data_IF_158412445185
#
_entry.id   IF_158412445185
#
_cell.length_a   1.000
_cell.length_b   1.000
_cell.length_c   1.000
_cell.angle_alpha   90.00
_cell.angle_beta   90.00
_cell.angle_gamma   90.00
#
_symmetry.space_group_name_H-M   'P 1'
#
loop_
_entity.id
_entity.type
_entity.pdbx_description
1 polymer ?
#
# COMPACT_ATOMS: atom_id res chain seq x y z
N UNK A 1 70.71 -51.65 -44.18
CA UNK A 1 69.13 -52.03 -43.41
C UNK A 1 68.93 -51.91 -42.11
N UNK A 2 67.60 -51.97 -41.75
CA UNK A 2 66.47 -51.70 -41.30
C UNK A 2 66.23 -51.97 -39.63
N UNK A 3 65.73 -51.09 -38.62
CA UNK A 3 64.49 -50.40 -38.30
C UNK A 3 64.19 -49.16 -37.34
N UNK A 4 63.21 -48.64 -37.73
CA UNK A 4 61.75 -48.37 -37.56
C UNK A 4 61.46 -47.90 -36.24
N UNK A 5 60.54 -47.19 -36.06
CA UNK A 5 59.06 -46.80 -34.94
C UNK A 5 59.64 -45.50 -34.43
N UNK A 6 58.84 -44.52 -34.40
CA UNK A 6 57.61 -43.96 -33.87
C UNK A 6 57.59 -43.32 -33.23
N UNK A 7 57.18 -42.17 -32.52
CA UNK A 7 55.99 -41.40 -33.48
C UNK A 7 55.46 -40.27 -32.70
N UNK A 8 55.43 -39.07 -33.18
CA UNK A 8 54.25 -37.96 -32.72
C UNK A 8 54.86 -37.15 -31.83
N UNK A 9 55.56 -35.35 -31.74
CA UNK A 9 54.25 -34.58 -32.26
C UNK A 9 53.62 -34.10 -31.40
N UNK A 10 53.88 -32.48 -31.10
CA UNK A 10 52.65 -31.52 -31.17
C UNK A 10 53.77 -29.78 -30.30
N UNK A 11 52.86 -28.74 -31.45
CA UNK A 11 52.93 -27.59 -31.14
C UNK A 11 53.41 -26.70 -31.27
N UNK A 12 53.57 -26.15 -32.47
CA UNK A 12 53.92 -25.06 -32.97
C UNK A 12 53.00 -23.73 -32.06
N UNK A 13 53.15 -22.37 -31.67
CA UNK A 13 52.44 -21.33 -31.21
C UNK A 13 52.78 -20.41 -32.18
N UNK A 14 52.02 -19.36 -33.08
CA UNK A 14 52.20 -17.87 -33.44
C UNK A 14 51.14 -18.10 -34.21
N UNK A 15 50.61 -16.95 -34.18
CA UNK A 15 49.92 -16.51 -35.79
C UNK A 15 48.38 -15.68 -35.26
N UNK A 16 48.31 -14.52 -35.46
CA UNK A 16 47.65 -12.97 -35.94
C UNK A 16 46.50 -13.01 -34.96
N UNK A 17 46.24 -11.37 -34.65
CA UNK A 17 46.08 -10.30 -34.92
C UNK A 17 44.91 -10.43 -35.28
N UNK A 18 44.35 -8.75 -34.83
CA UNK A 18 43.24 -8.41 -35.11
C UNK A 18 41.32 -8.63 -34.43
N UNK A 19 41.15 -8.05 -33.52
CA UNK A 19 39.30 -8.32 -33.36
C UNK A 19 39.05 -6.75 -32.60
N UNK A 20 38.15 -6.39 -33.71
CA UNK A 20 37.87 -5.26 -33.43
C UNK A 20 37.11 -4.50 -32.28
N UNK A 21 37.40 -3.28 -32.03
CA UNK A 21 36.79 -2.29 -31.54
C UNK A 21 35.26 -2.07 -31.62
N UNK A 22 34.32 -3.12 -31.36
CA UNK A 22 32.99 -2.82 -31.25
C UNK A 22 32.68 -1.26 -30.94
N UNK A 23 32.93 -0.10 -31.64
CA UNK A 23 32.31 1.04 -30.89
C UNK A 23 31.03 0.62 -31.29
N UNK A 24 30.22 0.38 -29.73
CA UNK A 24 28.58 0.57 -29.83
C UNK A 24 27.68 1.56 -30.73
N UNK A 25 27.29 1.78 -32.13
CA UNK A 25 26.66 2.80 -32.17
C UNK A 25 25.99 2.68 -31.62
N UNK A 26 25.67 3.38 -31.08
CA UNK A 26 24.28 4.31 -29.92
C UNK A 26 22.89 4.12 -31.16
N UNK A 27 22.59 3.12 -31.51
CA UNK A 27 20.89 2.43 -32.44
C UNK A 27 20.45 4.07 -32.28
N UNK A 28 20.35 4.80 -33.21
CA UNK A 28 18.96 6.04 -33.24
C UNK A 28 17.78 5.05 -32.65
N UNK A 29 17.32 5.99 -31.59
CA UNK A 29 16.31 4.97 -30.78
C UNK A 29 15.01 4.94 -31.77
N UNK A 30 13.82 3.87 -31.80
CA UNK A 30 12.69 4.18 -32.89
C UNK A 30 11.95 5.06 -32.53
N UNK A 31 10.73 5.21 -33.39
CA UNK A 31 9.91 6.28 -32.72
C UNK A 31 8.91 5.89 -31.31
N UNK A 32 8.66 4.22 -30.87
CA UNK A 32 8.23 3.73 -29.99
C UNK A 32 9.44 4.13 -28.94
N UNK A 33 10.46 4.40 -28.67
CA UNK A 33 11.41 4.05 -27.93
C UNK A 33 11.27 5.89 -27.44
N UNK A 34 11.39 6.96 -28.63
CA UNK A 34 11.39 8.47 -28.63
C UNK A 34 10.07 8.73 -27.92
N UNK A 35 9.21 8.32 -28.54
CA UNK A 35 7.76 8.65 -27.58
C UNK A 35 7.40 8.33 -26.14
N UNK A 36 8.04 7.27 -25.73
CA UNK A 36 8.35 6.46 -24.25
C UNK A 36 9.38 7.76 -24.03
N UNK A 37 10.45 8.12 -24.19
CA UNK A 37 11.03 8.82 -23.36
C UNK A 37 10.47 10.39 -23.12
N UNK A 38 9.96 10.74 -24.08
CA UNK A 38 9.40 11.89 -23.93
C UNK A 38 8.14 11.86 -23.19
N UNK A 39 7.70 10.74 -23.06
CA UNK A 39 6.33 10.98 -22.40
C UNK A 39 6.73 10.70 -20.38
N UNK A 40 7.77 10.47 -20.47
CA UNK A 40 8.48 9.96 -19.18
C UNK A 40 9.39 11.47 -18.50
N UNK A 41 9.84 12.25 -19.55
CA UNK A 41 10.05 13.65 -19.38
C UNK A 41 9.26 14.30 -19.13
N UNK A 42 8.08 14.74 -19.92
CA UNK A 42 7.03 15.15 -19.28
C UNK A 42 6.38 14.74 -17.64
N UNK A 43 6.35 13.71 -18.17
CA UNK A 43 5.53 13.24 -16.66
C UNK A 43 6.45 13.60 -15.36
N UNK A 44 7.84 13.22 -15.20
CA UNK A 44 8.85 13.80 -14.88
C UNK A 44 9.05 15.72 -14.67
N UNK A 45 8.64 16.44 -15.63
CA UNK A 45 8.58 17.72 -15.11
C UNK A 45 7.50 18.29 -14.62
N UNK A 46 6.28 17.71 -15.15
CA UNK A 46 4.88 17.51 -14.38
C UNK A 46 4.71 17.32 -12.87
N UNK A 47 5.56 16.18 -12.26
CA UNK A 47 5.79 16.57 -10.84
C UNK A 47 6.54 17.07 -10.40
N UNK A 48 7.63 17.36 -10.88
CA UNK A 48 8.49 18.38 -10.09
C UNK A 48 7.55 19.97 -10.04
N UNK A 49 6.70 20.12 -10.89
CA UNK A 49 6.49 21.25 -10.93
C UNK A 49 4.97 21.41 -10.02
N UNK A 50 4.54 20.27 -9.46
CA UNK A 50 3.56 19.99 -9.15
C UNK A 50 4.08 20.11 -7.87
N UNK A 51 5.15 19.39 -7.42
CA UNK A 51 5.98 19.62 -5.75
C UNK A 51 6.25 20.93 -5.79
N UNK A 52 7.03 21.53 -6.17
CA UNK A 52 7.32 23.07 -6.23
C UNK A 52 5.99 23.95 -5.84
N UNK A 53 4.64 24.02 -6.55
CA UNK A 53 3.89 24.61 -6.31
C UNK A 53 3.20 24.49 -5.44
N UNK A 54 2.92 22.88 -4.38
CA UNK A 54 2.79 22.35 -3.47
C UNK A 54 3.60 23.14 -2.13
N UNK A 55 4.80 22.83 -2.32
CA UNK A 55 5.69 23.81 -1.26
C UNK A 55 5.68 25.07 -1.13
N UNK A 56 5.65 26.06 -2.36
CA UNK A 56 5.10 27.66 -2.28
C UNK A 56 4.37 27.92 -1.41
N UNK A 57 2.63 26.77 -1.82
CA UNK A 57 1.68 27.01 -1.28
C UNK A 57 1.66 26.90 0.13
N UNK A 58 2.57 26.13 1.05
CA UNK A 58 2.57 25.46 2.29
C UNK A 58 3.47 26.67 2.61
N UNK A 59 4.82 26.87 2.50
CA UNK A 59 5.65 27.67 2.70
C UNK A 59 5.57 29.28 2.74
N UNK A 60 4.68 29.62 1.79
CA UNK A 60 3.68 30.71 1.77
C UNK A 60 2.47 31.10 2.68
N UNK A 61 2.01 30.19 3.89
CA UNK A 61 1.11 29.65 4.13
C UNK A 61 -0.73 30.08 3.39
N UNK A 62 -0.46 30.08 1.97
CA UNK A 62 -1.41 30.44 1.35
C UNK A 62 -2.79 28.98 1.81
N UNK A 63 -4.04 29.27 1.29
CA UNK A 63 -4.92 28.46 1.44
C UNK A 63 -4.71 27.26 0.47
N UNK A 64 -4.73 26.02 0.87
CA UNK A 64 -4.59 25.00 -0.12
C UNK A 64 -6.03 24.82 -0.97
N UNK A 65 -5.68 24.08 -2.05
CA UNK A 65 -6.77 23.54 -2.38
C UNK A 65 -7.66 22.24 -1.58
N UNK A 66 -8.97 22.21 -2.40
CA UNK A 66 -9.86 20.93 -1.67
C UNK A 66 -9.43 19.62 -1.62
N UNK A 67 -8.36 19.32 -2.50
CA UNK A 67 -8.07 18.37 -2.50
C UNK A 67 -6.28 17.98 -2.77
N UNK A 68 -5.89 18.50 -1.42
CA UNK A 68 -4.51 19.28 -1.55
C UNK A 68 -3.45 18.32 -2.16
N UNK A 69 -3.47 16.93 -1.66
CA UNK A 69 -2.69 15.81 -2.32
C UNK A 69 -2.93 14.90 -3.59
N UNK A 70 -3.79 15.14 -3.63
CA UNK A 70 -4.68 14.71 -4.67
C UNK A 70 -3.48 14.98 -6.18
N UNK A 71 -3.46 15.83 -6.56
CA UNK A 71 -2.72 16.40 -7.63
C UNK A 71 -1.01 15.86 -7.63
N UNK A 72 -0.18 16.00 -6.78
CA UNK A 72 0.55 15.57 -6.15
C UNK A 72 0.98 13.33 -5.90
N UNK A 73 -0.59 13.15 -5.37
CA UNK A 73 -0.47 11.65 -5.91
C UNK A 73 -0.67 11.25 -7.00
N UNK A 74 -1.50 11.75 -8.30
CA UNK A 74 -1.70 11.54 -9.44
C UNK A 74 -0.41 11.43 -10.16
N UNK A 75 0.15 12.52 -9.84
CA UNK A 75 1.64 13.21 -10.75
C UNK A 75 2.94 12.34 -10.11
N UNK A 76 2.71 11.74 -9.00
CA UNK A 76 3.80 10.67 -8.62
C UNK A 76 3.41 9.43 -9.38
N UNK A 77 2.05 8.99 -9.22
CA UNK A 77 1.72 7.77 -10.04
C UNK A 77 1.80 7.96 -11.40
N UNK A 78 1.96 8.77 -12.04
CA UNK A 78 1.90 9.34 -13.69
C UNK A 78 3.77 9.20 -14.17
N UNK A 79 4.52 9.69 -13.29
CA UNK A 79 6.13 9.58 -13.41
C UNK A 79 6.44 8.01 -13.25
N UNK A 80 5.89 7.04 -12.17
CA UNK A 80 6.08 5.97 -12.19
C UNK A 80 5.70 4.82 -13.53
N UNK A 81 4.22 5.10 -13.86
CA UNK A 81 3.77 4.86 -14.69
C UNK A 81 4.65 4.98 -16.02
N UNK A 82 4.85 6.21 -16.54
CA UNK A 82 5.66 6.29 -17.37
C UNK A 82 7.63 5.84 -17.69
N UNK A 83 7.69 6.12 -16.43
CA UNK A 83 9.14 4.94 -16.42
C UNK A 83 8.85 3.43 -16.71
N UNK A 84 7.92 3.02 -16.44
CA UNK A 84 7.26 1.77 -16.63
C UNK A 84 7.30 1.51 -18.02
N UNK A 85 6.46 2.28 -18.91
CA UNK A 85 6.19 2.48 -20.00
C UNK A 85 7.87 2.33 -20.94
N UNK A 86 8.52 3.50 -20.16
CA UNK A 86 10.10 3.57 -20.86
C UNK A 86 10.95 2.23 -20.83
N UNK A 87 10.98 2.04 -19.83
CA UNK A 87 12.06 0.40 -19.55
C UNK A 87 11.09 -0.84 -20.44
N UNK A 88 10.18 -0.76 -20.04
CA UNK A 88 9.23 -1.99 -21.49
C UNK A 88 9.54 -1.70 -23.56
N UNK A 89 9.91 -0.09 -23.10
CA UNK A 89 10.53 0.32 -24.66
C UNK A 89 11.59 0.32 -25.06
N UNK A 90 12.15 0.19 -23.90
CA UNK A 90 14.12 0.40 -23.64
C UNK A 90 14.45 -0.05 -22.11
N UNK A 91 14.45 -1.32 -22.83
CA UNK A 91 15.02 -2.66 -21.01
C UNK A 91 16.16 -1.65 -20.91
N UNK A 92 17.05 -1.37 -21.66
CA UNK A 92 18.44 -0.95 -21.18
C UNK A 92 18.36 0.59 -20.36
N UNK A 93 17.30 1.10 -20.03
CA UNK A 93 17.19 1.88 -19.16
C UNK A 93 16.54 1.19 -17.84
N UNK A 94 16.67 0.27 -17.72
CA UNK A 94 16.17 -0.43 -16.25
C UNK A 94 17.39 0.07 -15.13
N UNK A 95 17.20 0.92 -14.26
CA UNK A 95 18.05 1.39 -13.46
C UNK A 95 18.74 0.42 -12.10
N UNK A 96 19.37 0.97 -11.69
CA UNK A 96 19.81 0.68 -10.11
C UNK A 96 18.17 0.05 -9.10
N UNK A 97 18.83 -0.54 -8.46
CA UNK A 97 18.05 -0.48 -6.91
C UNK A 97 17.80 0.84 -6.21
N UNK A 98 16.24 1.06 -5.64
CA UNK A 98 16.28 1.93 -5.16
C UNK A 98 15.91 1.72 -3.62
N UNK A 99 15.75 2.89 -2.49
CA UNK A 99 15.40 2.65 -1.08
C UNK A 99 13.85 1.75 -0.92
N UNK A 100 13.06 2.41 -1.82
CA UNK A 100 11.51 1.97 -2.03
C UNK A 100 11.39 0.62 -2.13
N UNK A 101 12.50 -0.04 -2.36
CA UNK A 101 12.55 -1.88 -3.08
C UNK A 101 11.58 -1.84 -4.24
N UNK A 102 10.74 -0.80 -4.92
CA UNK A 102 10.39 -1.03 -6.20
C UNK A 102 11.26 -1.85 -7.39
N UNK A 103 10.40 -2.66 -7.41
CA UNK A 103 11.31 -3.53 -9.06
C UNK A 103 11.94 -2.04 -9.87
N UNK A 104 13.34 -2.41 -10.10
CA UNK A 104 14.05 -1.25 -10.84
C UNK A 104 13.25 -0.60 -12.32
N UNK A 105 12.76 -1.94 -12.82
CA UNK A 105 11.72 -1.26 -14.33
C UNK A 105 10.77 -0.50 -14.33
N UNK A 106 10.34 -0.71 -12.59
CA UNK A 106 8.77 0.57 -12.26
C UNK A 106 9.22 1.74 -11.50
N UNK A 107 10.37 1.84 -11.37
CA UNK A 107 11.03 2.85 -10.67
C UNK A 107 12.48 3.68 -10.70
N UNK A 108 12.37 4.76 -11.23
CA UNK A 108 13.62 5.50 -11.40
C UNK A 108 14.71 6.09 -10.28
N UNK A 109 15.45 5.40 -10.25
CA UNK A 109 16.02 5.43 -8.50
C UNK A 109 16.62 7.06 -8.44
N UNK A 110 17.24 7.72 -9.51
CA UNK A 110 17.33 9.37 -10.01
C UNK A 110 16.25 10.28 -9.11
N UNK A 111 14.91 10.10 -9.24
CA UNK A 111 13.50 10.80 -8.90
C UNK A 111 13.63 10.51 -6.81
N UNK A 112 14.14 9.22 -6.55
CA UNK A 112 14.23 9.39 -5.05
C UNK A 112 13.88 10.77 -4.20
N UNK A 113 14.78 12.14 -4.08
CA UNK A 113 14.17 12.94 -3.78
C UNK A 113 13.14 13.69 -4.00
N UNK A 114 12.39 13.37 -4.95
CA UNK A 114 11.77 14.12 -5.08
C UNK A 114 10.37 13.32 -4.61
N UNK A 115 10.63 11.81 -4.37
CA UNK A 115 9.50 11.00 -3.76
C UNK A 115 9.68 11.38 -1.91
N UNK A 116 10.89 11.63 -1.93
CA UNK A 116 10.98 12.17 -0.11
C UNK A 116 10.53 13.63 0.08
N UNK A 117 10.31 14.61 -1.14
CA UNK A 117 9.44 15.79 -1.03
C UNK A 117 8.50 15.55 -0.95
N UNK A 118 7.57 14.75 -2.04
CA UNK A 118 6.52 13.99 -1.86
C UNK A 118 5.92 13.83 -0.44
N UNK A 119 6.88 12.69 0.12
CA UNK A 119 6.64 12.51 1.35
C UNK A 119 6.85 13.05 2.66
N UNK A 120 7.45 14.06 2.75
CA UNK A 120 7.21 16.09 3.50
C UNK A 120 6.00 16.61 3.47
N UNK A 121 5.44 16.72 2.16
CA UNK A 121 4.94 17.63 2.34
C UNK A 121 3.06 16.79 2.58
N UNK A 122 3.04 15.78 2.09
CA UNK A 122 2.02 14.65 2.73
C UNK A 122 2.19 15.12 4.77
N UNK A 123 3.07 14.70 5.40
CA UNK A 123 3.76 14.65 6.37
C UNK A 123 2.86 16.20 7.00
N UNK A 124 2.95 17.18 6.11
CA UNK A 124 2.26 18.72 6.55
C UNK A 124 0.90 18.63 6.20
N UNK A 125 0.28 18.30 5.38
CA UNK A 125 -1.28 18.08 4.97
C UNK A 125 -2.23 17.16 5.64
N UNK A 126 -1.55 15.96 6.44
CA UNK A 126 -1.99 14.92 7.01
C UNK A 126 -1.70 14.99 8.26
N UNK A 127 -1.17 16.37 9.06
CA UNK A 127 -0.56 16.45 10.12
C UNK A 127 -2.08 16.66 10.89
N UNK A 128 -2.29 15.81 12.24
CA UNK A 128 -3.29 15.93 13.20
C UNK A 128 -3.63 17.23 13.80
N UNK A 129 -4.55 18.03 14.00
CA UNK A 129 -4.89 19.10 14.68
C UNK A 129 -3.96 18.63 16.22
N UNK A 130 -3.32 20.04 17.08
CA UNK A 130 -2.59 20.27 17.35
C UNK A 130 -3.23 19.60 18.80
N UNK A 131 -4.77 19.57 19.20
CA UNK A 131 -5.33 18.96 20.47
C UNK A 131 -5.64 17.18 20.11
N UNK A 132 -4.69 16.92 19.44
CA UNK A 132 -5.54 15.36 19.10
C UNK A 132 -4.71 14.83 20.20
N UNK A 133 -5.34 13.48 20.35
CA UNK A 133 -5.24 13.05 21.58
C UNK A 133 -4.24 11.40 21.06
N UNK A 134 -3.09 11.56 21.32
CA UNK A 134 -2.21 10.75 21.06
C UNK A 134 -2.15 9.50 21.89
N UNK A 135 -1.69 8.18 21.35
CA UNK A 135 -1.77 6.80 22.86
C UNK A 135 -0.31 7.04 22.98
N UNK A 136 0.06 6.27 24.18
CA UNK A 136 1.11 5.73 24.02
C UNK A 136 1.88 4.20 23.10
N UNK A 137 0.66 3.42 23.47
CA UNK A 137 0.59 2.18 22.80
C UNK A 137 -0.58 2.27 21.59
N UNK A 138 -0.48 2.80 20.78
CA UNK A 138 -1.12 3.10 19.51
C UNK A 138 -0.96 2.05 18.93
N UNK A 139 0.30 1.15 18.50
CA UNK A 139 -0.09 -0.43 17.51
C UNK A 139 -0.60 -1.45 18.60
N UNK A 140 -0.55 -1.68 19.59
CA UNK A 140 -1.04 -2.09 20.44
C UNK A 140 -2.46 -2.20 20.76
N UNK A 141 -3.17 -0.72 20.73
CA UNK A 141 -4.58 -0.54 20.97
C UNK A 141 -4.92 -1.07 19.57
N UNK A 142 -4.41 -1.15 18.49
CA UNK A 142 -5.27 -1.70 17.28
C UNK A 142 -5.19 -3.23 17.25
N UNK A 143 -4.42 -4.08 18.15
CA UNK A 143 -4.28 -5.52 18.06
C UNK A 143 -5.58 -5.86 19.02
N UNK A 144 -5.57 -5.11 19.96
CA UNK A 144 -6.19 -5.45 21.25
C UNK A 144 -7.74 -5.00 20.94
N UNK A 145 -8.27 -3.83 20.38
CA UNK A 145 -9.32 -3.54 19.74
C UNK A 145 -9.69 -4.50 19.05
N UNK A 146 -8.85 -4.85 17.36
CA UNK A 146 -9.65 -5.99 16.60
C UNK A 146 -9.65 -7.60 17.59
N UNK A 147 -8.49 -7.40 18.35
CA UNK A 147 -8.97 -9.37 19.06
C UNK A 147 -10.40 -9.12 19.87
N UNK A 148 -10.46 -7.69 20.39
CA UNK A 148 -11.64 -8.13 21.29
C UNK A 148 -12.97 -8.20 20.11
N UNK A 149 -13.17 -6.84 19.55
CA UNK A 149 -13.92 -7.23 18.30
C UNK A 149 -14.55 -8.90 17.95
N UNK A 150 -13.63 -9.43 17.97
CA UNK A 150 -13.10 -11.19 17.20
C UNK A 150 -14.18 -11.84 17.92
N UNK A 151 -13.13 -11.70 19.12
CA UNK A 151 -13.58 -12.73 20.34
C UNK A 151 -14.95 -12.82 20.62
N UNK A 152 -15.47 -11.19 20.85
CA UNK A 152 -17.03 -10.94 20.83
C UNK A 152 -17.64 -11.37 19.71
N UNK A 153 -17.50 -11.62 18.76
CA UNK A 153 -18.15 -11.97 17.47
C UNK A 153 -17.79 -13.41 17.24
N UNK A 154 -17.65 -13.91 18.44
CA UNK A 154 -17.33 -15.37 18.56
C UNK A 154 -16.19 -15.99 18.01
N UNK A 155 -14.96 -15.64 17.48
CA UNK A 155 -14.06 -16.70 16.74
C UNK A 155 -13.25 -16.68 17.86
N UNK A 156 -12.82 -17.98 17.12
CA UNK A 156 -11.39 -18.82 18.31
C UNK A 156 -10.38 -17.79 18.89
N UNK A 157 -9.83 -18.46 20.31
CA UNK A 157 -8.48 -16.98 19.77
C UNK A 157 -7.42 -17.27 18.66
N UNK A 158 -6.79 -18.23 18.08
CA UNK A 158 -6.38 -17.49 17.11
C UNK A 158 -6.78 -16.87 15.60
N UNK A 159 -8.08 -17.32 15.85
CA UNK A 159 -8.45 -16.20 14.71
C UNK A 159 -8.72 -15.27 14.96
N UNK A 160 -9.02 -14.66 16.30
CA UNK A 160 -8.84 -13.18 16.75
C UNK A 160 -7.66 -12.77 16.88
N UNK A 161 -6.68 -13.66 16.93
CA UNK A 161 -5.31 -13.21 17.02
C UNK A 161 -5.37 -12.53 15.12
N UNK A 162 -5.52 -13.39 14.42
CA UNK A 162 -5.57 -13.78 13.09
C UNK A 162 -6.08 -11.51 12.63
N UNK A 163 -7.44 -11.38 13.10
CA UNK A 163 -7.84 -9.98 13.35
C UNK A 163 -7.20 -9.09 13.73
N UNK A 164 -6.30 -9.20 14.85
CA UNK A 164 -5.49 -8.02 15.33
C UNK A 164 -4.36 -7.96 14.55
N UNK A 165 -3.78 -8.63 13.75
CA UNK A 165 -2.57 -8.48 13.06
C UNK A 165 -3.40 -8.05 11.98
N UNK A 166 -4.10 -8.39 11.09
CA UNK A 166 -4.87 -7.74 10.19
C UNK A 166 -5.10 -6.25 10.20
N UNK A 167 -5.63 -6.65 11.08
CA UNK A 167 -6.07 -4.92 11.73
C UNK A 167 -4.42 -3.78 11.82
N UNK A 168 -3.49 -4.35 12.01
CA UNK A 168 -2.26 -3.94 12.57
C UNK A 168 -1.92 -3.26 10.78
N UNK A 169 -1.88 -4.52 9.99
CA UNK A 169 -1.27 -4.04 8.65
C UNK A 169 -2.48 -3.02 8.08
N UNK A 170 -3.52 -3.17 8.33
CA UNK A 170 -4.64 -1.92 7.21
C UNK A 170 -4.02 -0.63 7.92
N UNK A 171 -3.67 -0.51 9.24
CA UNK A 171 -3.48 0.61 9.78
C UNK A 171 -2.10 1.26 9.40
N UNK A 172 -0.87 0.29 9.00
CA UNK A 172 0.04 0.72 8.36
C UNK A 172 -0.07 0.92 6.70
N UNK A 173 -1.22 0.22 6.29
CA UNK A 173 -1.81 0.57 4.81
C UNK A 173 -2.44 2.06 5.00
N UNK A 174 -3.06 2.78 5.20
CA UNK A 174 -3.80 3.33 5.30
C UNK A 174 -3.10 4.81 6.30
N UNK A 175 -2.64 4.35 7.57
CA UNK A 175 -1.90 5.79 8.46
C UNK A 175 -0.10 5.92 8.09
N UNK A 176 0.43 4.88 7.57
CA UNK A 176 2.06 4.42 7.32
C UNK A 176 2.05 4.66 8.78
N UNK A 177 1.55 4.00 9.86
CA UNK A 177 1.63 3.84 11.40
C UNK A 177 1.65 4.99 12.19
N UNK A 178 0.79 5.93 11.33
CA UNK A 178 0.88 7.52 12.28
C UNK A 178 -0.65 7.56 13.22
N UNK A 179 -0.71 8.27 13.54
CA UNK A 179 -1.61 8.40 14.83
C UNK A 179 -2.44 9.51 14.38
N UNK A 180 -4.20 9.46 14.84
CA UNK A 180 -4.19 11.13 14.47
C UNK A 180 -4.60 11.34 12.89
N UNK A 181 -3.92 10.97 11.82
CA UNK A 181 -3.57 11.35 10.86
C UNK A 181 -5.02 11.92 9.71
N UNK A 182 -4.55 13.01 9.17
CA UNK A 182 -5.69 13.27 8.70
C UNK A 182 -5.80 12.35 6.74
N UNK A 183 -6.62 12.63 5.98
CA UNK A 183 -6.42 12.50 4.58
C UNK A 183 -5.88 13.51 3.65
N UNK A 184 -4.74 13.44 3.25
CA UNK A 184 -3.99 14.53 2.49
C UNK A 184 -4.57 14.97 0.93
N UNK A 185 -5.55 13.50 0.67
CA UNK A 185 -5.91 13.78 -0.63
C UNK A 185 -7.43 14.17 -0.78
N UNK A 186 -8.03 14.03 0.39
CA UNK A 186 -9.76 14.35 0.32
C UNK A 186 -9.76 14.80 2.14
N UNK A 187 -10.97 15.73 1.56
CA UNK A 187 -11.64 16.34 3.13
C UNK A 187 -12.64 15.62 3.67
N UNK A 188 -13.47 14.84 2.13
CA UNK A 188 -14.78 13.73 2.86
C UNK A 188 -14.32 12.13 2.70
N UNK A 189 -13.21 11.73 2.06
CA UNK A 189 -13.03 10.56 2.39
C UNK A 189 -11.67 10.44 3.16
N UNK A 190 -11.61 9.89 4.41
CA UNK A 190 -10.73 10.28 5.37
C UNK A 190 -9.82 8.86 5.76
N UNK A 191 -10.57 7.38 5.34
CA UNK A 191 -10.10 6.04 5.33
C UNK A 191 -10.94 5.64 6.59
N UNK A 192 -10.32 4.27 6.96
CA UNK A 192 -11.08 3.31 7.95
C UNK A 192 -10.64 3.48 8.99
N UNK A 193 -9.31 4.06 9.29
CA UNK A 193 -8.51 4.36 10.71
C UNK A 193 -8.40 5.72 10.69
N UNK A 194 -9.20 6.62 9.92
CA UNK A 194 -9.07 8.17 9.61
C UNK A 194 -10.48 8.27 9.41
N UNK A 195 -11.37 8.32 10.48
CA UNK A 195 -12.65 8.28 10.21
C UNK A 195 -13.26 9.53 10.08
N UNK A 196 -14.49 9.63 8.67
CA UNK A 196 -14.83 10.22 8.29
C UNK A 196 -16.13 10.78 9.17
N UNK A 197 -16.75 11.77 9.48
CA UNK A 197 -18.08 11.89 10.37
C UNK A 197 -18.98 11.36 10.54
N UNK A 198 -19.28 10.65 9.42
CA UNK A 198 -20.29 9.26 9.05
C UNK A 198 -19.74 7.95 9.52
N UNK A 199 -18.62 7.73 9.12
CA UNK A 199 -17.97 6.85 9.37
C UNK A 199 -17.25 6.39 10.99
N UNK A 200 -16.94 7.54 11.57
CA UNK A 200 -17.19 7.48 13.24
C UNK A 200 -18.51 7.24 13.92
N UNK A 201 -19.65 8.32 13.25
CA UNK A 201 -20.66 8.31 14.48
C UNK A 201 -21.44 6.36 13.75
N UNK A 202 -20.72 5.62 12.49
CA UNK A 202 -21.35 4.30 12.62
C UNK A 202 -20.90 3.74 13.00
N UNK A 203 -19.35 3.70 13.13
CA UNK A 203 -18.88 2.74 14.19
C UNK A 203 -18.60 2.83 15.76
N UNK A 204 -18.98 3.82 16.29
CA UNK A 204 -19.28 4.22 17.74
C UNK A 204 -20.78 3.48 17.87
N UNK A 205 -21.80 3.68 17.07
CA UNK A 205 -23.19 3.04 17.06
C UNK A 205 -22.88 1.72 17.14
N UNK A 206 -22.18 0.84 16.41
CA UNK A 206 -22.08 -0.24 16.05
C UNK A 206 -20.99 -1.00 17.83
N UNK A 207 -19.90 -0.69 17.79
CA UNK A 207 -19.29 -0.86 19.06
C UNK A 207 -20.02 -0.65 20.35
N UNK A 208 -21.28 0.38 20.57
CA UNK A 208 -21.79 0.50 21.82
C UNK A 208 -22.85 -0.62 21.85
N UNK A 209 -23.52 -1.47 20.19
CA UNK A 209 -24.15 -2.65 20.55
C UNK A 209 -23.57 -3.85 20.58
N UNK A 210 -21.94 -3.66 20.90
CA UNK A 210 -21.51 -4.55 21.30
C UNK A 210 -20.71 -4.41 22.85
N UNK A 211 -21.43 -3.73 23.27
CA UNK A 211 -20.22 -3.04 24.39
C UNK A 211 -20.38 -4.28 25.57
N UNK A 212 -21.19 -4.72 26.15
CA UNK A 212 -21.80 -5.79 27.02
C UNK A 212 -20.65 -6.94 26.90
N UNK A 213 -20.75 -7.28 25.46
CA UNK A 213 -20.17 -8.22 25.23
C UNK A 213 -18.69 -8.37 24.85
N UNK A 214 -17.80 -7.21 25.03
CA UNK A 214 -16.50 -6.91 25.13
C UNK A 214 -16.26 -6.99 26.68
N UNK A 215 -16.92 -6.15 27.32
CA UNK A 215 -17.06 -6.41 28.84
C UNK A 215 -16.92 -7.84 29.67
N UNK A 216 -17.47 -8.61 28.74
CA UNK A 216 -17.72 -9.96 29.18
C UNK A 216 -16.62 -10.54 28.82
N UNK A 217 -16.20 -10.45 28.37
CA UNK A 217 -14.86 -11.12 27.17
C UNK A 217 -13.34 -10.48 27.72
N UNK A 218 -13.32 -9.13 28.29
CA UNK A 218 -11.82 -8.17 28.45
C UNK A 218 -12.67 -6.82 29.31
N UNK A 219 -12.85 -7.00 30.60
CA UNK A 219 -13.24 -6.57 31.24
C UNK A 219 -12.37 -4.91 31.47
N UNK A 220 -11.10 -5.09 30.96
CA UNK A 220 -10.04 -4.37 31.36
C UNK A 220 -9.63 -3.54 29.80
N UNK A 221 -10.46 -4.16 29.04
CA UNK A 221 -10.42 -3.23 27.29
C UNK A 221 -11.36 -2.40 27.40
N UNK A 222 -12.53 -2.94 28.58
CA UNK A 222 -14.03 -2.19 28.39
C UNK A 222 -13.47 -1.52 29.52
N UNK A 223 -12.75 -1.37 30.47
CA UNK A 223 -12.54 -0.01 31.62
C UNK A 223 -11.53 0.85 31.10
N UNK A 224 -10.82 0.56 30.08
CA UNK A 224 -10.08 1.26 29.04
C UNK A 224 -10.84 2.31 28.24
N UNK A 225 -12.04 1.65 27.56
CA UNK A 225 -12.37 2.45 26.47
C UNK A 225 -13.73 3.65 27.52
N UNK A 226 -13.50 3.32 28.21
CA UNK A 226 -14.81 3.94 28.86
C UNK A 226 -14.16 5.20 29.59
N UNK A 227 -12.31 5.07 29.85
CA UNK A 227 -11.24 5.86 30.16
C UNK A 227 -11.34 7.10 29.09
N UNK A 228 -11.21 6.49 27.76
CA UNK A 228 -10.40 6.99 26.43
C UNK A 228 -11.65 7.80 25.85
N UNK A 229 -13.38 7.15 25.92
CA UNK A 229 -14.26 8.16 25.91
C UNK A 229 -14.41 9.38 26.75
N UNK A 230 -13.76 9.07 28.29
CA UNK A 230 -14.56 9.92 28.91
C UNK A 230 -13.05 11.27 28.80
N UNK A 231 -11.50 11.05 27.94
CA UNK A 231 -10.72 11.87 27.47
C UNK A 231 -11.18 12.45 25.97
N UNK A 232 -11.87 11.81 25.60
CA UNK A 232 -12.09 12.65 24.27
C UNK A 232 -13.72 13.03 24.57
N UNK A 233 -14.65 13.91 25.42
CA UNK A 233 -15.41 14.26 26.59
C UNK A 233 -15.12 15.60 25.76
N UNK A 234 -15.93 16.39 24.73
CA UNK A 234 -15.62 17.72 24.75
C UNK A 234 -14.95 18.17 23.31
N UNK A 235 -14.11 16.77 22.53
CA UNK A 235 -13.58 16.78 21.80
C UNK A 235 -14.08 16.45 20.43
N UNK A 236 -13.02 17.03 19.02
CA UNK A 236 -13.46 15.93 18.04
C UNK A 236 -13.26 14.17 18.47
N UNK A 237 -13.95 13.22 18.55
CA UNK A 237 -13.60 12.02 18.52
C UNK A 237 -12.42 11.33 17.66
N UNK A 238 -12.59 12.02 16.96
CA UNK A 238 -11.87 11.42 15.42
C UNK A 238 -10.43 11.39 15.70
N UNK A 239 -10.10 12.21 16.76
CA UNK A 239 -8.81 12.66 16.39
C UNK A 239 -7.95 11.80 18.18
N UNK A 240 -9.13 11.15 19.05
CA UNK A 240 -8.31 10.02 19.67
C UNK A 240 -7.75 9.42 19.37
N UNK A 241 -6.70 8.63 19.89
CA UNK A 241 -6.53 7.35 18.91
C UNK A 241 -7.20 5.99 19.00
N UNK A 242 -7.77 5.90 20.19
CA UNK A 242 -8.05 4.81 20.66
C UNK A 242 -9.94 4.70 19.67
N UNK A 243 -10.58 5.92 20.19
CA UNK A 243 -11.75 5.74 19.50
C UNK A 243 -11.86 6.13 18.37
N UNK A 244 -10.91 6.49 17.40
CA UNK A 244 -10.77 6.71 16.07
C UNK A 244 -10.44 5.37 15.52
N UNK A 245 -9.25 4.33 16.05
CA UNK A 245 -9.36 3.29 15.91
C UNK A 245 -10.61 2.30 15.86
N UNK A 246 -10.95 2.06 17.16
CA UNK A 246 -12.25 1.22 17.37
C UNK A 246 -13.14 1.69 16.37
N UNK A 247 -13.64 2.68 16.32
CA UNK A 247 -15.13 3.36 15.40
C UNK A 247 -14.88 3.10 13.77
N UNK A 248 -13.52 3.20 13.86
CA UNK A 248 -13.13 3.02 12.30
C UNK A 248 -13.03 1.19 12.10
N UNK A 249 -12.45 0.24 12.76
CA UNK A 249 -12.80 -1.07 13.04
C UNK A 249 -14.39 -1.12 12.83
N UNK A 250 -14.93 -1.10 13.77
CA UNK A 250 -16.25 -1.31 13.68
C UNK A 250 -17.23 -0.90 12.63
N UNK A 251 -16.79 0.74 12.12
CA UNK A 251 -17.69 0.63 10.61
C UNK A 251 -17.24 0.08 9.88
N UNK A 252 -16.18 -0.36 9.57
CA UNK A 252 -15.35 -1.46 7.86
C UNK A 252 -15.15 -2.31 7.89
N UNK A 253 -14.79 -3.17 8.62
CA UNK A 253 -14.26 -4.08 8.97
C UNK A 253 -14.82 -5.55 9.92
N UNK A 254 -15.43 -4.51 11.25
CA UNK A 254 -15.56 -5.69 12.51
C UNK A 254 -16.55 -7.22 11.27
N UNK A 255 -17.74 -6.74 10.90
CA UNK A 255 -18.40 -7.61 10.10
C UNK A 255 -17.63 -8.83 9.38
N UNK A 256 -16.67 -8.13 8.39
CA UNK A 256 -15.74 -9.45 7.71
C UNK A 256 -14.68 -10.11 8.91
N UNK A 257 -14.75 -10.04 9.96
CA UNK A 257 -13.99 -10.75 10.97
C UNK A 257 -14.40 -12.08 11.27
N UNK A 258 -15.87 -12.44 10.96
CA UNK A 258 -16.60 -13.54 10.96
C UNK A 258 -16.00 -14.49 9.97
N UNK A 259 -15.63 -13.94 8.82
CA UNK A 259 -15.07 -14.88 7.55
C UNK A 259 -13.87 -14.99 7.69
N UNK A 260 -13.19 -14.66 8.88
CA UNK A 260 -11.49 -14.88 9.17
C UNK A 260 -11.30 -16.00 9.30
N UNK A 261 -11.89 -17.06 9.66
CA UNK A 261 -11.45 -18.76 9.28
C UNK A 261 -11.27 -18.99 8.02
N UNK A 262 -12.58 -18.69 7.18
CA UNK A 262 -12.54 -19.29 5.51
C UNK A 262 -11.10 -18.79 4.64
N UNK A 263 -11.07 -17.14 4.91
CA UNK A 263 -10.21 -16.13 4.86
C UNK A 263 -8.45 -16.73 4.94
N UNK A 264 -8.11 -17.67 6.34
CA UNK A 264 -7.27 -17.94 6.50
C UNK A 264 -6.80 -19.17 5.96
N UNK A 265 -7.70 -19.81 5.92
CA UNK A 265 -7.73 -21.37 4.76
C UNK A 265 -7.49 -20.95 3.53
N UNK A 266 -8.19 -19.76 2.54
CA UNK A 266 -7.80 -19.38 1.36
C UNK A 266 -6.73 -18.86 1.52
N UNK A 267 -6.15 -17.83 1.77
CA UNK A 267 -5.09 -17.16 1.81
C UNK A 267 -3.99 -17.48 2.83
N UNK A 268 -3.63 -18.57 3.03
CA UNK A 268 -2.32 -18.97 4.08
C UNK A 268 -1.63 -18.11 4.04
N UNK A 269 -0.96 -17.08 3.34
CA UNK A 269 -0.09 -16.20 3.45
C UNK A 269 -0.64 -15.09 4.47
N UNK A 270 -0.52 -14.51 5.63
CA UNK A 270 -0.23 -13.55 6.05
C UNK A 270 -0.49 -11.65 5.62
N UNK A 271 0.35 -11.63 4.56
CA UNK A 271 -0.01 -10.40 3.70
C UNK A 271 -0.79 -10.46 2.68
N UNK A 272 -1.08 -11.40 2.09
CA UNK A 272 -2.50 -11.49 0.96
C UNK A 272 -3.90 -11.42 2.27
N UNK A 273 -4.20 -12.00 2.88
CA UNK A 273 -4.86 -11.61 4.01
C UNK A 273 -5.24 -10.21 4.55
N UNK A 274 -4.13 -9.42 4.32
CA UNK A 274 -3.78 -7.65 4.41
C UNK A 274 -4.61 -7.20 3.63
N UNK A 275 -3.78 -7.30 2.16
CA UNK A 275 -4.03 -6.89 1.34
C UNK A 275 -5.97 -7.54 1.04
N UNK A 276 -6.49 -8.49 0.89
CA UNK A 276 -7.44 -8.79 1.48
C UNK A 276 -8.91 -7.52 1.52
N UNK A 277 -8.54 -7.38 3.17
CA UNK A 277 -8.69 -6.48 3.85
C UNK A 277 -8.61 -5.05 3.23
N UNK A 278 -7.59 -4.83 2.67
CA UNK A 278 -6.87 -3.65 2.00
C UNK A 278 -8.17 -3.04 0.66
N UNK A 279 -8.39 -4.23 -0.06
CA UNK A 279 -8.95 -4.54 -0.98
C UNK A 279 -10.56 -3.82 -0.49
N UNK A 280 -11.18 -4.43 0.75
CA UNK A 280 -12.44 -3.83 1.59
C UNK A 280 -12.61 -2.23 1.10
N UNK A 281 -11.80 -1.35 1.32
CA UNK A 281 -11.99 -0.13 0.86
C UNK A 281 -12.07 -0.11 -0.25
N UNK A 282 -11.24 0.02 -1.07
CA UNK A 282 -10.68 -0.01 -2.21
C UNK A 282 -12.25 0.02 -3.51
N UNK A 283 -12.32 -1.45 -3.11
CA UNK A 283 -13.28 -2.06 -3.45
C UNK A 283 -14.37 -2.80 -3.02
N UNK A 284 -15.49 -2.13 -1.97
CA UNK A 284 -16.09 -2.75 -1.23
C UNK A 284 -17.07 -4.10 -1.48
N UNK A 285 -17.69 -3.99 -2.50
CA UNK A 285 -18.98 -4.25 -3.04
C UNK A 285 -18.49 -5.86 -4.08
N UNK A 286 -16.90 -5.70 -4.98
CA UNK A 286 -16.37 -6.58 -5.24
C UNK A 286 -15.73 -7.65 -4.38
N UNK A 287 -15.55 -7.27 -3.41
CA UNK A 287 -14.50 -7.57 -2.54
C UNK A 287 -15.29 -8.58 -1.48
N UNK A 288 -16.61 -8.34 -1.39
CA UNK A 288 -17.80 -9.28 -0.24
C UNK A 288 -18.61 -9.97 -1.09
N UNK A 289 -18.55 -9.46 -2.56
CA UNK A 289 -19.08 -10.38 -3.55
C UNK A 289 -18.46 -11.70 -3.57
N UNK A 290 -16.98 -11.53 -4.02
CA UNK A 290 -15.47 -12.86 -3.70
C UNK A 290 -15.81 -13.37 -2.70
N UNK A 291 -15.87 -12.83 -1.35
CA UNK A 291 -15.94 -13.80 -0.15
C UNK A 291 -16.85 -14.42 -0.35
N UNK A 292 -18.76 -14.49 -0.69
CA UNK A 292 -19.61 -14.80 -0.77
C UNK A 292 -20.01 -16.25 -1.79
N UNK A 293 -18.68 -16.09 -2.53
CA UNK A 293 -18.70 -16.71 -3.93
C UNK A 293 -18.42 -18.25 -3.83
N UNK A 294 -17.50 -18.30 -2.64
CA UNK A 294 -17.27 -19.67 -2.09
C UNK A 294 -15.64 -19.75 -3.08
N UNK A 295 -15.52 -19.68 -4.26
CA UNK A 295 -14.12 -19.20 -5.13
C UNK A 295 -13.53 -18.10 -4.94
N UNK A 296 -13.32 -16.95 -4.17
CA UNK A 296 -12.14 -15.94 -3.71
C UNK A 296 -11.48 -15.69 -4.97
N UNK A 297 -10.49 -16.60 -4.92
CA UNK A 297 -9.28 -16.18 -6.31
C UNK A 297 -9.09 -16.35 -7.59
N UNK A 298 -10.59 -17.26 -8.32
CA UNK A 298 -10.40 -17.05 -9.48
C UNK A 298 -11.93 -15.89 -9.50
N UNK A 299 -12.56 -15.79 -8.80
CA UNK A 299 -13.69 -14.30 -8.91
C UNK A 299 -12.87 -13.16 -9.27
N UNK A 300 -14.10 -12.88 -10.35
CA UNK A 300 -13.50 -11.70 -11.91
C UNK A 300 -14.13 -10.61 -11.83
N UNK A 301 -13.64 -10.01 -12.22
CA UNK A 301 -14.16 -8.20 -11.54
C UNK A 301 -14.03 -7.30 -12.85
N UNK A 302 -15.07 -7.09 -13.69
CA UNK A 302 -14.94 -6.63 -14.96
C UNK A 302 -15.59 -5.49 -15.17
N UNK A 303 -16.01 -5.30 -14.05
CA UNK A 303 -16.90 -3.71 -14.42
C UNK A 303 -15.68 -2.19 -14.51
N UNK A 304 -15.93 -1.75 -15.41
CA UNK A 304 -15.23 -0.57 -16.00
C UNK A 304 -14.87 0.42 -14.79
N UNK A 305 -15.72 0.78 -13.89
CA UNK A 305 -15.90 1.52 -12.55
C UNK A 305 -14.41 0.92 -11.89
N UNK A 306 -15.00 -0.30 -11.50
CA UNK A 306 -14.23 -0.88 -10.82
C UNK A 306 -12.99 -0.88 -11.03
N UNK A 307 -12.53 -1.24 -12.05
CA UNK A 307 -11.40 -1.39 -13.03
C UNK A 307 -10.23 -0.09 -13.31
N UNK A 308 -11.49 1.16 -12.78
CA UNK A 308 -10.75 2.54 -12.86
C UNK A 308 -10.42 3.11 -11.51
N UNK A 309 -11.20 2.16 -10.50
CA UNK A 309 -10.33 2.52 -8.70
C UNK A 309 -9.45 1.51 -8.39
N UNK A 310 -9.16 0.38 -9.56
CA UNK A 310 -7.99 -0.42 -9.13
C UNK A 310 -6.72 0.44 -9.29
N UNK A 311 -6.78 0.91 -10.66
CA UNK A 311 -5.76 1.74 -11.67
C UNK A 311 -5.41 2.81 -10.58
N UNK A 312 -6.15 3.69 -9.84
CA UNK A 312 -6.53 5.09 -9.32
C UNK A 312 -5.84 4.91 -8.39
N UNK A 313 -5.68 3.65 -7.92
CA UNK A 313 -5.22 3.02 -5.91
C UNK A 313 -3.99 2.23 -6.72
N UNK A 314 -3.18 2.56 -7.76
CA UNK A 314 -2.19 2.04 -7.95
C UNK A 314 -2.32 0.50 -8.23
N UNK A 315 -3.69 0.21 -8.17
CA UNK A 315 -3.34 -1.40 -8.79
C UNK A 315 -3.59 -1.66 -9.86
N UNK A 316 -2.80 -2.16 -11.17
CA UNK A 316 -2.55 -2.00 -12.36
C UNK A 316 -2.38 -1.19 -13.41
N UNK A 317 -1.80 0.37 -12.29
CA UNK A 317 -1.84 1.90 -12.77
C UNK A 317 0.03 1.65 -13.64
N UNK A 318 0.73 0.56 -13.28
CA UNK A 318 1.98 0.93 -14.50
C UNK A 318 2.37 -0.48 -15.37
N UNK A 319 2.61 0.50 -16.11
CA UNK A 319 2.72 -0.20 -17.75
C UNK A 319 1.52 -0.73 -18.66
N UNK A 320 1.38 -0.29 -19.66
CA UNK A 320 0.19 0.02 -20.99
C UNK A 320 -0.04 -1.14 -20.87
N UNK A 321 0.08 -2.34 -20.30
CA UNK A 321 -0.23 -3.91 -20.05
C UNK A 321 -1.05 -3.72 -19.12
N UNK A 322 -1.13 -3.30 -18.23
CA UNK A 322 -2.22 -3.47 -16.82
C UNK A 322 -3.12 -2.70 -17.08
N UNK A 323 -2.89 -1.48 -17.43
CA UNK A 323 -3.72 -0.22 -17.71
C UNK A 323 -4.80 -0.39 -18.74
N UNK A 324 -4.58 -1.15 -20.01
CA UNK A 324 -5.44 -1.79 -20.82
C UNK A 324 -5.92 -2.59 -19.98
N UNK A 325 -5.77 -3.78 -19.01
CA UNK A 325 -6.91 -4.73 -18.54
C UNK A 325 -8.18 -4.22 -18.60
N UNK A 326 -9.21 -5.12 -19.47
CA UNK A 326 -10.57 -4.55 -18.95
C UNK A 326 -11.38 -5.54 -17.87
N UNK A 327 -10.94 -6.54 -17.30
CA UNK A 327 -11.18 -7.34 -16.19
C UNK A 327 -9.39 -8.48 -15.37
N UNK A 328 -9.95 -8.61 -14.30
CA UNK A 328 -9.25 -9.26 -13.43
C UNK A 328 -9.56 -10.11 -12.53
N UNK A 329 -9.07 -11.47 -11.86
CA UNK A 329 -9.66 -12.29 -11.08
C UNK A 329 -8.56 -11.88 -9.50
N UNK A 330 -9.62 -12.08 -8.61
CA UNK A 330 -8.86 -11.31 -7.38
C UNK A 330 -7.32 -11.96 -7.27
N UNK A 331 -6.76 -13.27 -7.84
CA UNK A 331 -5.47 -13.99 -7.44
C UNK A 331 -4.63 -12.44 -8.26
N UNK A 332 -5.32 -12.29 -9.70
CA UNK A 332 -4.09 -11.05 -10.08
C UNK A 332 -4.19 -10.06 -9.20
N UNK A 333 -5.18 -9.76 -8.56
CA UNK A 333 -5.47 -8.20 -8.01
C UNK A 333 -4.75 -8.07 -7.24
N UNK A 334 -4.53 -9.24 -5.87
CA UNK A 334 -3.72 -9.37 -4.88
C UNK A 334 -2.35 -9.51 -5.25
N UNK A 335 -1.81 -9.93 -6.63
CA UNK A 335 -0.76 -10.15 -6.99
C UNK A 335 0.08 -8.74 -7.55
N UNK A 336 -1.03 -7.60 -8.13
CA UNK A 336 -0.39 -6.38 -8.31
C UNK A 336 -0.62 -5.32 -7.15
N UNK A 337 -1.12 -6.01 -5.83
CA UNK A 337 -0.63 -4.89 -4.54
C UNK A 337 0.53 -5.05 -4.04
N UNK A 338 1.79 -5.36 -4.73
CA UNK A 338 2.90 -5.62 -4.17
C UNK A 338 3.44 -3.70 -3.92
N UNK A 339 3.25 -3.18 -4.01
CA UNK A 339 3.24 -1.45 -3.47
C UNK A 339 2.74 -1.64 -2.07
N UNK A 340 2.08 -2.58 -1.52
CA UNK A 340 1.65 -2.80 -0.19
C UNK A 340 2.46 -3.19 0.69
N UNK A 341 3.41 -4.17 0.25
CA UNK A 341 4.23 -5.20 0.97
C UNK A 341 4.94 -4.80 1.99
N UNK A 342 5.85 -3.67 1.33
CA UNK A 342 6.41 -3.12 2.79
C UNK A 342 5.90 -2.97 3.91
N UNK A 343 4.91 -2.13 3.53
CA UNK A 343 3.50 -1.72 4.79
C UNK A 343 3.26 -2.42 5.69
N UNK A 344 3.00 -3.62 5.05
CA UNK A 344 2.67 -4.84 5.71
C UNK A 344 3.37 -5.55 6.02
N UNK A 345 4.81 -5.72 6.07
CA UNK A 345 6.28 -6.47 6.27
C UNK A 345 6.63 -5.10 7.68
N UNK A 346 6.15 -3.92 7.78
CA UNK A 346 6.80 -3.56 9.10
C UNK A 346 5.14 -3.53 9.99
N UNK A 347 4.15 -3.81 9.34
CA UNK A 347 3.25 -4.30 10.17
C UNK A 347 3.37 -5.53 10.65
N UNK A 348 4.23 -6.58 10.37
CA UNK A 348 4.17 -7.52 10.57
C UNK A 348 5.44 -7.98 11.35
N UNK A 349 6.60 -6.93 11.41
CA UNK A 349 7.65 -6.67 12.64
C UNK A 349 7.36 -6.26 13.94
N UNK A 350 5.99 -5.37 13.44
CA UNK A 350 5.51 -4.37 14.52
C UNK A 350 5.00 -5.13 15.72
N UNK A 351 3.89 -6.52 14.61
CA UNK A 351 3.44 -7.11 15.37
C UNK A 351 4.03 -8.32 16.10
N UNK A 352 5.24 -8.93 15.70
CA UNK A 352 5.97 -9.65 16.26
C UNK A 352 6.49 -8.98 17.84
N UNK A 353 7.30 -7.52 17.78
CA UNK A 353 7.57 -6.98 18.67
C UNK A 353 6.12 -6.67 19.94
N UNK A 354 4.95 -6.80 19.34
CA UNK A 354 3.88 -6.36 20.36
C UNK A 354 3.32 -8.09 21.09
N UNK A 355 4.00 -8.79 20.05
CA UNK A 355 3.61 -10.65 20.58
C UNK A 355 4.59 -11.10 21.98
N UNK A 356 6.08 -10.52 21.58
CA UNK A 356 7.03 -10.81 22.29
C UNK A 356 6.71 -10.24 23.77
N UNK A 357 6.34 -9.28 23.73
CA UNK A 357 6.43 -7.95 25.33
C UNK A 357 4.76 -8.68 26.45
#
# INVERSE_FOLDING_TARGET
MPARRHAIAALAALGLIFSASAVGHAQTPNPKQTEALATYEHALGDFKSILAERRGQIDAKQPLPNLPGQALYLARVAVISAYKDLTDAMPSRIGRPNKFEIPPAYFDADIEPLIDEYGRLFDIMEAPPANAQNSATPFKDVVDLAVAIARAKGLAPDHAQAAGRISLGLFFAETNGKQNVRNGRSNTYMGSFQTGPSEDRNGHRKWEAIKADIAAVDPELSARDDKEEAHARGTDHRFNHWTNVRDGLMNAHAEVFREIPAIVKTLPDPIDQMKLFELIQIVPTPTRSALKSGDLLNYRVSSPTIMKHLRNNSIFAFGQADRARSSASFREILAAMWLFNRKFERAMAKYAEIRGR
#
